data_IF_164973828153
#
_entry.id   IF_164973828153
#
_cell.length_a   1.000
_cell.length_b   1.000
_cell.length_c   1.000
_cell.angle_alpha   90.00
_cell.angle_beta   90.00
_cell.angle_gamma   90.00
#
_symmetry.space_group_name_H-M   'P 1'
#
loop_
_entity.id
_entity.type
_entity.pdbx_description
1 polymer ?
#
# COMPACT_ATOMS: atom_id res chain seq x y z
N UNK A 1 15.81 -0.45 10.38
CA UNK A 1 14.49 -0.94 10.15
C UNK A 1 13.77 -0.47 8.81
N UNK A 2 13.24 -1.41 8.39
CA UNK A 2 12.26 -1.01 6.74
C UNK A 2 10.88 -1.29 7.18
N UNK A 3 10.08 -0.66 6.58
CA UNK A 3 8.71 -1.18 6.92
C UNK A 3 8.19 -0.93 5.71
N UNK A 4 7.41 -1.94 5.08
CA UNK A 4 6.42 -1.74 4.08
C UNK A 4 4.95 -1.77 4.21
N UNK A 5 4.74 -0.71 3.99
CA UNK A 5 3.06 -0.32 4.04
C UNK A 5 2.42 -0.20 3.21
N UNK A 6 1.04 -1.13 2.85
CA UNK A 6 0.16 -0.96 1.68
C UNK A 6 -1.22 -0.17 2.55
N UNK A 7 -1.61 0.21 1.70
CA UNK A 7 -3.02 1.29 1.58
C UNK A 7 -3.74 0.53 1.48
N UNK A 8 -4.77 0.01 2.71
CA UNK A 8 -6.26 -0.46 2.30
C UNK A 8 -7.45 0.38 2.21
N UNK A 9 -7.86 0.45 1.32
CA UNK A 9 -9.09 1.48 1.32
C UNK A 9 -10.52 1.15 1.91
N UNK A 10 -10.20 1.13 3.05
CA UNK A 10 -11.30 0.75 3.83
C UNK A 10 -12.14 2.62 4.45
N UNK A 11 -12.82 3.26 4.05
CA UNK A 11 -13.39 4.32 4.44
C UNK A 11 -14.47 4.07 5.31
N UNK A 12 -13.97 4.28 6.96
CA UNK A 12 -15.01 4.85 7.75
C UNK A 12 -15.81 6.29 7.70
N UNK A 13 -16.78 5.72 7.49
CA UNK A 13 -18.14 7.04 7.81
C UNK A 13 -17.91 8.04 8.71
N UNK A 14 -17.02 9.23 8.47
CA UNK A 14 -17.24 10.11 9.23
C UNK A 14 -18.40 10.56 10.14
N UNK A 15 -17.57 11.00 11.20
CA UNK A 15 -19.44 11.07 12.76
C UNK A 15 -19.76 12.40 11.94
N UNK A 16 -20.94 12.03 11.85
CA UNK A 16 -21.77 12.87 11.45
C UNK A 16 -22.53 14.19 12.70
N UNK A 17 -21.90 15.30 12.17
CA UNK A 17 -22.34 16.61 13.48
C UNK A 17 -23.38 17.38 12.09
N UNK A 18 -24.39 17.63 12.68
CA UNK A 18 -25.68 18.65 12.05
C UNK A 18 -26.09 19.82 11.43
N UNK A 19 -24.58 19.64 10.36
CA UNK A 19 -24.83 20.55 9.20
C UNK A 19 -25.89 20.18 8.01
N UNK A 20 -26.00 19.21 7.60
CA UNK A 20 -26.74 18.76 7.13
C UNK A 20 -27.92 18.98 6.13
N UNK A 21 -28.85 19.66 6.23
CA UNK A 21 -30.14 19.55 5.70
C UNK A 21 -30.12 20.43 4.46
N UNK A 22 -28.73 21.57 3.95
CA UNK A 22 -28.98 22.35 3.18
C UNK A 22 -27.93 21.91 2.21
N UNK A 23 -27.20 20.93 2.64
CA UNK A 23 -26.36 20.18 1.33
C UNK A 23 -26.96 19.25 0.49
N UNK A 24 -27.88 18.47 1.26
CA UNK A 24 -28.41 17.35 1.03
C UNK A 24 -29.60 17.53 -0.41
N UNK A 25 -29.59 19.04 -0.28
CA UNK A 25 -30.78 19.39 -1.16
C UNK A 25 -30.33 19.45 -2.89
N UNK A 26 -29.26 19.69 -2.28
CA UNK A 26 -28.32 20.19 -4.11
C UNK A 26 -27.14 18.93 -4.36
N UNK A 27 -27.29 17.84 -3.99
CA UNK A 27 -26.61 16.44 -4.37
C UNK A 27 -27.58 15.47 -4.72
N UNK A 28 -28.70 16.20 -4.96
CA UNK A 28 -29.68 14.76 -5.43
C UNK A 28 -29.71 14.72 -6.71
N UNK A 29 -29.30 16.21 -7.89
CA UNK A 29 -29.29 16.23 -8.83
C UNK A 29 -28.36 15.69 -10.03
N UNK A 30 -26.99 15.17 -9.56
CA UNK A 30 -25.71 14.99 -9.57
C UNK A 30 -25.03 13.17 -9.17
N UNK A 31 -26.41 12.83 -8.42
CA UNK A 31 -26.19 11.17 -8.25
C UNK A 31 -25.06 10.50 -9.27
N UNK A 32 -23.69 10.30 -9.32
CA UNK A 32 -23.12 9.28 -10.53
C UNK A 32 -23.67 7.59 -9.88
N UNK A 33 -24.45 7.39 -11.19
CA UNK A 33 -24.94 6.20 -10.73
C UNK A 33 -23.97 4.76 -11.23
N UNK A 34 -23.47 3.74 -10.79
CA UNK A 34 -22.75 2.63 -11.01
C UNK A 34 -23.65 1.66 -11.53
N UNK A 35 -23.68 1.30 -13.41
CA UNK A 35 -24.05 0.04 -13.50
C UNK A 35 -23.09 -1.05 -13.21
N UNK A 36 -23.84 -2.42 -13.01
CA UNK A 36 -23.19 -3.24 -13.59
C UNK A 36 -23.34 -4.54 -14.14
N UNK A 37 -23.30 -4.76 -15.28
CA UNK A 37 -23.36 -5.80 -16.39
C UNK A 37 -22.60 -7.34 -16.18
N UNK A 38 -23.81 -8.15 -15.42
CA UNK A 38 -23.10 -9.59 -15.35
C UNK A 38 -23.66 -10.71 -16.03
N UNK A 39 -22.90 -11.21 -16.78
CA UNK A 39 -23.49 -12.14 -18.22
C UNK A 39 -24.38 -11.78 -18.52
N UNK A 40 -24.38 -10.77 -19.28
CA UNK A 40 -25.30 -9.89 -20.53
C UNK A 40 -26.14 -9.47 -19.68
N UNK A 41 -26.58 -9.34 -18.16
CA UNK A 41 -27.47 -8.88 -17.30
C UNK A 41 -27.30 -7.49 -16.90
N UNK A 42 -27.64 -6.54 -16.99
CA UNK A 42 -27.84 -5.04 -16.45
C UNK A 42 -28.39 -5.31 -15.23
N UNK A 43 -27.60 -5.38 -14.22
CA UNK A 43 -28.18 -4.70 -12.59
C UNK A 43 -28.99 -3.87 -12.56
N UNK A 44 -29.56 -3.60 -11.56
CA UNK A 44 -30.17 -2.31 -10.94
C UNK A 44 -28.85 -1.30 -10.54
N UNK A 45 -29.07 -0.03 -10.57
CA UNK A 45 -28.11 0.98 -10.87
C UNK A 45 -28.02 1.35 -8.87
N UNK A 46 -27.00 1.81 -8.86
CA UNK A 46 -26.90 2.03 -6.75
C UNK A 46 -25.71 3.52 -7.36
N UNK A 47 -26.08 4.43 -6.55
CA UNK A 47 -25.20 5.69 -6.02
C UNK A 47 -24.04 5.77 -5.89
N UNK A 48 -22.64 5.89 -6.35
CA UNK A 48 -21.52 6.21 -6.26
C UNK A 48 -21.41 7.14 -5.02
N UNK A 49 -21.24 6.57 -3.91
CA UNK A 49 -21.24 7.72 -2.70
C UNK A 49 -19.94 8.06 -2.20
N UNK A 50 -19.07 7.68 -2.80
CA UNK A 50 -17.37 8.04 -2.39
C UNK A 50 -16.56 7.19 -3.51
N UNK A 51 -14.96 7.56 -3.38
CA UNK A 51 -14.50 7.19 -4.33
C UNK A 51 -14.81 8.10 -6.10
N UNK A 52 -13.56 7.88 -6.93
CA UNK A 52 -13.88 7.59 -8.05
C UNK A 52 -13.96 6.46 -9.18
N UNK A 53 -14.15 6.51 -10.37
CA UNK A 53 -14.15 5.74 -11.07
C UNK A 53 -12.60 4.62 -11.03
N UNK A 54 -12.97 3.41 -11.45
CA UNK A 54 -11.47 2.86 -11.72
C UNK A 54 -11.50 2.95 -13.54
N UNK A 55 -10.28 3.48 -13.83
CA UNK A 55 -10.14 3.90 -14.99
C UNK A 55 -10.37 5.28 -15.75
N UNK A 56 -10.74 6.54 -14.73
CA UNK A 56 -10.57 7.49 -14.90
C UNK A 56 -9.32 8.22 -14.29
N UNK A 57 -8.42 8.90 -15.70
CA UNK A 57 -7.44 9.33 -15.65
C UNK A 57 -7.17 10.57 -14.70
N UNK A 58 -8.02 10.89 -13.74
CA UNK A 58 -7.62 11.79 -12.87
C UNK A 58 -7.62 11.14 -11.72
N UNK A 59 -7.66 10.08 -11.37
CA UNK A 59 -8.09 8.94 -9.92
C UNK A 59 -6.26 8.90 -9.75
N UNK A 60 -5.76 8.76 -10.49
CA UNK A 60 -3.95 8.50 -9.82
C UNK A 60 -3.50 9.10 -9.44
N UNK A 61 -3.71 11.00 -10.31
CA UNK A 61 -3.39 11.65 -9.59
C UNK A 61 -3.79 12.53 -8.50
N UNK A 62 -5.01 12.47 -8.27
CA UNK A 62 -5.73 12.69 -6.67
C UNK A 62 -5.61 12.19 -5.84
N UNK A 63 -4.96 10.14 -6.00
CA UNK A 63 -4.17 9.59 -5.10
C UNK A 63 -3.16 10.46 -4.77
N UNK A 64 -2.24 10.45 -5.62
CA UNK A 64 -0.86 10.74 -5.40
C UNK A 64 -0.53 12.15 -4.98
N UNK A 65 -1.69 13.53 -4.85
CA UNK A 65 -1.55 14.30 -4.10
C UNK A 65 -1.69 14.37 -2.90
N UNK A 66 -2.65 13.14 -2.13
CA UNK A 66 -3.30 13.22 -1.24
C UNK A 66 -2.17 12.57 -0.59
N UNK A 67 -1.37 11.09 -1.25
CA UNK A 67 -0.57 10.84 -0.11
C UNK A 67 0.99 11.33 -0.13
N UNK A 68 1.00 12.24 -1.34
CA UNK A 68 2.12 13.44 -1.11
C UNK A 68 2.41 14.13 0.11
N UNK A 69 1.14 14.57 0.69
CA UNK A 69 0.83 15.48 1.95
C UNK A 69 1.42 14.51 3.19
N UNK A 70 1.07 13.41 3.27
CA UNK A 70 1.89 12.28 4.47
C UNK A 70 3.31 12.24 4.01
N UNK A 71 3.66 11.94 2.79
CA UNK A 71 4.80 11.44 2.40
C UNK A 71 6.07 13.07 3.12
N UNK A 72 5.11 14.29 2.44
CA UNK A 72 5.99 15.76 3.24
C UNK A 72 5.95 16.02 4.51
N UNK A 73 5.11 15.03 4.94
CA UNK A 73 4.86 15.34 6.65
C UNK A 73 5.96 14.19 7.47
N UNK A 74 6.05 13.41 6.93
CA UNK A 74 7.21 12.04 7.24
C UNK A 74 8.40 12.57 6.99
N UNK A 75 8.71 13.46 5.99
CA UNK A 75 9.98 13.75 5.22
C UNK A 75 10.82 14.91 6.51
N UNK A 76 9.27 15.66 6.66
CA UNK A 76 9.67 17.17 7.52
C UNK A 76 9.85 16.86 9.10
N UNK A 77 9.43 15.39 9.56
CA UNK A 77 9.76 15.34 11.22
C UNK A 77 10.95 14.70 11.26
N UNK A 78 11.07 15.28 12.28
CA UNK A 78 12.53 15.43 13.23
C UNK A 78 13.07 14.05 14.01
N UNK A 79 11.76 13.54 14.65
CA UNK A 79 12.17 12.93 15.16
C UNK A 79 11.91 10.86 14.71
N UNK A 80 11.40 11.11 13.00
CA UNK A 80 11.83 10.41 11.95
C UNK A 80 13.09 10.12 11.23
N UNK A 81 14.14 9.76 11.96
CA UNK A 81 15.42 9.47 11.30
C UNK A 81 15.18 8.28 10.48
N UNK A 82 15.18 8.58 8.95
CA UNK A 82 16.09 7.53 7.88
C UNK A 82 17.52 7.29 8.29
N UNK A 83 17.48 6.42 6.98
CA UNK A 83 18.56 5.60 6.38
C UNK A 83 19.81 6.55 5.59
N UNK A 84 21.06 6.57 5.79
CA UNK A 84 22.08 7.48 5.08
C UNK A 84 22.47 6.67 3.81
N UNK A 85 21.77 7.23 2.82
CA UNK A 85 22.65 7.00 1.35
C UNK A 85 22.69 8.01 0.75
N UNK A 86 23.64 8.63 0.85
CA UNK A 86 24.55 10.24 0.33
C UNK A 86 23.44 10.72 1.27
N UNK A 87 22.34 11.17 1.00
CA UNK A 87 21.46 11.89 1.90
C UNK A 87 20.70 11.28 2.38
N UNK A 88 19.41 11.51 3.72
CA UNK A 88 19.20 10.75 4.37
C UNK A 88 17.43 10.50 3.36
N UNK A 89 17.33 9.18 3.58
CA UNK A 89 16.23 8.55 3.03
C UNK A 89 15.39 8.19 3.78
N UNK A 90 13.88 8.47 4.20
CA UNK A 90 12.67 8.48 5.45
C UNK A 90 11.86 7.55 4.65
N UNK A 91 11.81 7.58 3.07
CA UNK A 91 10.73 7.10 2.80
C UNK A 91 10.70 6.77 0.96
N UNK A 92 10.15 5.48 0.49
CA UNK A 92 10.07 5.39 -1.19
C UNK A 92 8.28 5.08 -1.35
N UNK A 93 7.90 5.80 -2.47
CA UNK A 93 6.74 5.55 -2.75
C UNK A 93 6.57 5.02 -4.21
N UNK A 94 5.40 4.10 -4.03
CA UNK A 94 5.04 3.49 -5.57
C UNK A 94 3.45 3.04 -5.61
N UNK A 95 2.75 4.01 -6.01
CA UNK A 95 1.11 4.12 -6.39
C UNK A 95 1.11 3.76 -4.88
N UNK A 96 0.50 2.60 -4.24
CA UNK A 96 -0.08 3.00 -3.01
C UNK A 96 0.64 2.12 -1.94
N UNK A 97 1.32 1.53 -2.57
CA UNK A 97 2.87 1.31 -1.67
C UNK A 97 3.61 1.88 -1.28
N UNK A 98 4.30 2.20 0.48
CA UNK A 98 5.23 3.02 1.18
C UNK A 98 6.11 2.21 1.66
N UNK A 99 7.58 2.73 1.47
CA UNK A 99 8.09 1.85 2.13
C UNK A 99 8.91 2.67 3.24
N UNK A 100 9.17 2.80 4.36
CA UNK A 100 9.76 3.61 5.20
C UNK A 100 11.20 2.82 5.55
N UNK A 101 12.35 3.81 6.04
CA UNK A 101 13.37 3.42 6.60
C UNK A 101 13.80 4.19 7.92
N UNK A 102 13.74 3.64 8.30
CA UNK A 102 13.76 3.70 10.26
C UNK A 102 15.37 3.53 10.71
N UNK A 103 15.75 4.55 11.20
CA UNK A 103 17.48 4.08 11.85
C UNK A 103 16.94 3.67 13.62
N UNK A 104 16.36 4.64 14.40
CA UNK A 104 16.19 4.41 15.53
C UNK A 104 14.57 3.84 15.36
N UNK A 105 14.15 2.46 15.95
CA UNK A 105 12.73 2.01 15.62
C UNK A 105 11.56 2.43 16.11
N UNK A 106 12.39 2.67 17.89
CA UNK A 106 11.24 2.75 18.68
C UNK A 106 10.80 4.11 18.93
N UNK A 107 11.56 5.21 18.94
CA UNK A 107 10.82 6.68 19.10
C UNK A 107 10.28 6.87 17.32
N UNK A 108 10.92 6.58 16.43
CA UNK A 108 10.27 7.08 15.58
C UNK A 108 9.23 5.93 15.03
N UNK A 109 8.68 5.26 15.30
CA UNK A 109 7.52 4.11 14.94
C UNK A 109 6.66 4.80 15.93
N UNK A 110 6.50 5.00 16.99
CA UNK A 110 5.90 5.89 17.46
C UNK A 110 5.20 6.70 16.92
N UNK A 111 6.04 8.06 16.53
CA UNK A 111 5.93 9.36 15.99
C UNK A 111 4.97 9.09 14.63
N UNK A 112 5.97 8.19 14.04
CA UNK A 112 5.21 7.27 12.37
C UNK A 112 3.83 7.24 12.80
N UNK A 113 3.26 6.10 13.86
CA UNK A 113 2.28 6.08 13.77
C UNK A 113 1.06 7.23 14.43
N UNK A 114 1.86 7.87 15.42
CA UNK A 114 1.09 9.42 15.27
C UNK A 114 0.32 9.92 14.32
N UNK A 115 1.57 10.31 13.54
CA UNK A 115 1.62 10.92 11.98
C UNK A 115 0.44 10.58 10.83
N UNK A 116 0.46 8.91 10.85
CA UNK A 116 -0.33 8.43 10.02
C UNK A 116 -1.99 7.95 10.41
N UNK A 117 -1.84 8.23 11.68
CA UNK A 117 -2.93 8.28 12.86
C UNK A 117 -4.06 9.90 12.48
N UNK A 118 -3.35 11.33 13.00
CA UNK A 118 -3.54 12.21 12.29
C UNK A 118 -4.09 12.15 10.57
N UNK A 119 -3.49 12.21 10.00
CA UNK A 119 -3.59 12.00 8.43
C UNK A 119 -4.82 10.69 8.00
N UNK A 120 -4.91 9.85 8.95
CA UNK A 120 -6.31 8.90 8.47
C UNK A 120 -7.71 9.60 8.68
N UNK A 121 -7.18 10.34 9.84
CA UNK A 121 -8.71 10.95 10.36
C UNK A 121 -9.24 11.79 8.95
N UNK A 122 -8.22 13.11 8.38
CA UNK A 122 -8.62 13.94 7.52
C UNK A 122 -8.30 13.35 6.51
N UNK A 123 -7.77 12.37 5.63
CA UNK A 123 -7.63 11.88 4.56
C UNK A 123 -9.04 10.89 4.49
N UNK A 124 -9.42 10.08 5.48
CA UNK A 124 -10.22 9.01 5.53
C UNK A 124 -9.43 7.32 5.19
N UNK A 125 -8.52 6.99 4.96
CA UNK A 125 -7.14 6.32 4.65
C UNK A 125 -7.06 6.01 5.66
N UNK A 126 -6.91 4.43 5.74
CA UNK A 126 -6.30 3.46 7.03
C UNK A 126 -4.88 3.06 6.82
N UNK A 127 -3.84 2.61 7.32
CA UNK A 127 -2.73 1.93 7.17
C UNK A 127 -3.23 0.52 7.08
N UNK A 128 -3.38 -0.38 6.31
CA UNK A 128 -3.81 -1.96 6.67
C UNK A 128 -2.35 -2.79 7.54
N UNK A 129 -2.43 -2.62 8.58
CA UNK A 129 -1.68 -3.44 9.56
C UNK A 129 -1.43 -4.92 8.93
N UNK A 130 -2.13 -5.22 8.66
CA UNK A 130 -2.10 -7.06 8.98
C UNK A 130 -1.35 -7.52 7.44
N UNK A 131 -1.54 -6.57 6.17
CA UNK A 131 -0.64 -6.31 5.08
C UNK A 131 0.66 -5.74 5.16
N UNK A 132 0.80 -4.99 5.88
CA UNK A 132 2.04 -4.08 6.49
C UNK A 132 3.07 -5.51 7.21
N UNK A 133 4.23 -4.98 6.43
CA UNK A 133 5.52 -5.58 7.14
C UNK A 133 6.67 -5.01 7.46
N UNK A 134 6.89 -5.14 8.54
CA UNK A 134 8.13 -4.54 8.80
C UNK A 134 9.42 -5.47 9.32
N UNK A 135 10.42 -5.18 8.57
CA UNK A 135 11.82 -6.29 8.42
C UNK A 135 13.10 -5.14 9.59
N UNK A 136 13.42 -5.90 10.28
CA UNK A 136 14.36 -5.54 11.50
C UNK A 136 16.03 -6.07 10.73
N UNK A 137 16.74 -5.24 10.57
CA UNK A 137 17.97 -5.48 10.67
C UNK A 137 18.89 -4.85 12.31
N UNK A 138 19.05 -5.54 12.56
CA UNK A 138 19.48 -5.91 14.64
C UNK A 138 20.19 -7.38 14.71
N UNK A 139 20.87 -7.30 15.40
CA UNK A 139 21.44 -8.36 15.71
C UNK A 139 21.74 -8.88 16.96
N UNK A 140 20.69 -8.07 17.90
CA UNK A 140 20.62 -7.75 19.09
C UNK A 140 18.84 -8.46 19.42
N UNK A 141 18.92 -9.69 20.04
CA UNK A 141 17.40 -10.14 20.01
C UNK A 141 16.28 -9.46 21.26
N UNK A 142 17.13 -9.07 22.43
CA UNK A 142 16.22 -7.96 23.40
C UNK A 142 15.78 -6.55 22.51
N UNK A 143 16.66 -6.17 21.92
CA UNK A 143 16.20 -4.93 20.67
C UNK A 143 15.16 -5.52 19.97
N UNK A 144 15.24 -7.08 19.36
CA UNK A 144 13.69 -7.04 18.65
C UNK A 144 12.61 -7.35 19.17
N UNK A 145 13.03 -7.90 20.30
CA UNK A 145 11.98 -7.69 21.35
C UNK A 145 10.91 -6.55 21.37
N UNK A 146 11.71 -6.24 22.10
CA UNK A 146 10.97 -4.74 22.37
C UNK A 146 10.64 -3.95 21.27
N UNK A 147 11.17 -4.33 20.34
CA UNK A 147 10.21 -3.93 19.01
C UNK A 147 9.02 -4.41 18.63
N UNK A 148 9.29 -5.29 18.21
CA UNK A 148 7.99 -6.73 18.50
C UNK A 148 6.67 -5.96 19.31
N UNK A 149 6.89 -6.00 20.55
CA UNK A 149 6.12 -5.52 21.32
C UNK A 149 5.55 -3.68 20.83
N UNK A 150 6.04 -2.88 20.60
CA UNK A 150 6.08 -1.28 20.00
C UNK A 150 4.89 -1.46 19.05
N UNK A 151 5.51 -2.43 18.02
CA UNK A 151 5.11 -2.15 16.36
C UNK A 151 3.98 -2.93 16.39
N UNK A 152 2.58 -2.36 15.82
CA UNK A 152 1.66 -3.57 14.93
C UNK A 152 1.56 -4.28 13.88
N UNK A 153 3.01 -4.09 13.35
CA UNK A 153 3.26 -4.61 11.98
C UNK A 153 3.53 -6.08 12.15
N UNK A 154 3.16 -7.18 10.95
CA UNK A 154 4.08 -8.22 10.75
C UNK A 154 5.33 -8.07 10.76
N UNK A 155 6.28 -8.96 11.62
CA UNK A 155 7.62 -9.05 11.07
C UNK A 155 8.20 -10.22 10.47
N UNK A 156 8.62 -9.40 9.19
CA UNK A 156 9.01 -10.69 8.07
C UNK A 156 10.46 -11.14 8.83
N UNK A 157 10.31 -12.26 8.97
CA UNK A 157 11.76 -13.18 9.17
C UNK A 157 12.84 -13.59 8.35
N UNK A 158 12.35 -13.33 7.04
CA UNK A 158 13.43 -14.10 6.04
C UNK A 158 13.74 -13.24 4.81
N UNK A 159 12.57 -13.13 4.31
CA UNK A 159 12.61 -11.84 3.01
C UNK A 159 11.12 -11.69 2.98
N UNK A 160 10.82 -10.16 2.39
CA UNK A 160 9.87 -9.74 1.97
C UNK A 160 9.24 -9.56 0.71
N UNK A 161 7.92 -9.53 0.29
CA UNK A 161 8.21 -9.32 -1.19
C UNK A 161 7.35 -7.66 -1.51
N UNK A 162 7.95 -7.03 -2.43
CA UNK A 162 7.88 -5.55 -3.07
C UNK A 162 7.65 -5.29 -4.28
N UNK A 163 6.55 -5.15 -4.55
CA UNK A 163 6.47 -4.80 -6.03
C UNK A 163 6.99 -6.11 -6.62
N UNK A 164 6.16 -7.04 -7.11
CA UNK A 164 6.18 -8.43 -7.38
C UNK A 164 8.32 -9.00 -7.05
N UNK A 165 9.14 -8.24 -6.33
CA UNK A 165 10.42 -8.78 -6.10
C UNK A 165 10.64 -9.50 -4.86
N UNK A 166 11.42 -10.14 -4.33
CA UNK A 166 11.51 -10.86 -3.14
C UNK A 166 12.72 -9.67 -2.70
N UNK A 167 12.46 -9.46 -1.01
CA UNK A 167 14.16 -8.85 -0.53
C UNK A 167 14.39 -9.62 0.58
N UNK A 168 15.08 -10.37 0.16
CA UNK A 168 15.87 -11.29 1.02
C UNK A 168 16.99 -10.16 2.57
N UNK A 169 16.94 -10.91 3.21
CA UNK A 169 18.02 -10.59 4.53
C UNK A 169 19.31 -10.06 3.74
N UNK A 170 20.20 -11.10 3.11
CA UNK A 170 21.66 -11.19 2.76
C UNK A 170 21.04 -10.58 0.93
N UNK A 171 21.81 -9.41 0.73
CA UNK A 171 21.65 -9.06 -0.91
C UNK A 171 22.06 -9.75 -1.45
N UNK A 172 22.98 -11.32 -1.69
CA UNK A 172 23.71 -11.78 -2.25
C UNK A 172 22.34 -12.86 -2.75
N UNK A 173 21.26 -12.97 -2.23
CA UNK A 173 20.48 -14.56 -2.07
C UNK A 173 19.49 -13.30 -3.09
N UNK A 174 19.55 -11.93 -4.10
CA UNK A 174 18.47 -11.43 -4.31
C UNK A 174 18.63 -12.08 -5.63
N UNK A 175 19.59 -12.29 -6.36
CA UNK A 175 19.75 -12.28 -7.49
C UNK A 175 19.08 -14.17 -7.56
N UNK A 176 19.26 -15.13 -6.79
CA UNK A 176 18.80 -16.47 -6.64
C UNK A 176 17.03 -16.53 -6.24
N UNK A 177 16.74 -15.91 -5.64
CA UNK A 177 15.65 -15.82 -4.83
C UNK A 177 14.23 -15.36 -6.25
N UNK A 178 14.84 -14.14 -6.91
CA UNK A 178 13.98 -13.87 -7.75
C UNK A 178 14.49 -14.52 -9.33
N UNK A 179 15.49 -14.26 -9.89
CA UNK A 179 15.66 -14.50 -10.97
C UNK A 179 15.96 -16.01 -11.42
N UNK A 180 16.47 -16.74 -10.48
CA UNK A 180 16.52 -17.77 -11.02
C UNK A 180 14.85 -18.61 -10.48
N UNK A 181 14.76 -18.28 -10.02
CA UNK A 181 12.90 -18.89 -10.06
C UNK A 181 11.91 -18.58 -10.93
N UNK A 182 12.12 -17.36 -11.36
CA UNK A 182 11.63 -16.53 -12.60
C UNK A 182 11.80 -17.22 -13.88
N UNK A 183 13.13 -17.72 -13.98
CA UNK A 183 13.45 -18.35 -15.45
C UNK A 183 13.38 -19.85 -15.15
N UNK A 184 12.70 -20.05 -14.44
CA UNK A 184 12.70 -21.55 -14.11
C UNK A 184 11.10 -21.91 -14.49
N UNK A 185 10.19 -20.55 -13.76
CA UNK A 185 8.61 -20.41 -14.15
C UNK A 185 7.91 -20.35 -15.35
N UNK A 186 9.55 -19.30 -16.01
CA UNK A 186 9.25 -19.19 -17.47
C UNK A 186 9.83 -20.28 -18.16
N UNK A 187 10.41 -21.55 -18.52
CA UNK A 187 10.54 -22.44 -19.14
C UNK A 187 9.64 -23.07 -19.01
N UNK A 188 9.08 -23.39 -17.67
CA UNK A 188 7.84 -24.46 -17.47
C UNK A 188 6.79 -23.88 -18.48
N UNK A 189 6.09 -22.72 -17.95
CA UNK A 189 4.78 -22.37 -19.36
C UNK A 189 5.53 -22.34 -20.41
N UNK A 190 6.67 -22.04 -20.90
CA UNK A 190 6.99 -22.47 -22.48
C UNK A 190 7.10 -23.37 -22.61
N UNK A 191 7.36 -24.51 -21.98
CA UNK A 191 6.90 -25.94 -21.99
C UNK A 191 5.61 -26.61 -22.52
N UNK A 192 4.76 -25.96 -21.59
CA UNK A 192 3.12 -25.94 -21.65
C UNK A 192 2.50 -25.17 -22.95
N UNK A 193 2.53 -24.24 -23.01
CA UNK A 193 2.23 -23.26 -24.50
C UNK A 193 2.96 -24.42 -25.77
N UNK A 194 4.01 -24.64 -25.61
CA UNK A 194 4.24 -25.89 -26.89
C UNK A 194 3.51 -26.71 -27.41
N UNK A 195 2.34 -27.29 -26.40
CA UNK A 195 1.68 -28.52 -26.53
C UNK A 195 0.13 -27.57 -26.67
N UNK A 196 0.22 -26.38 -26.64
CA UNK A 196 -0.98 -25.08 -27.03
C UNK A 196 -1.59 -25.93 -28.27
N UNK A 197 -2.75 -26.07 -29.13
CA UNK A 197 -2.83 -26.22 -30.31
C UNK A 197 -3.40 -24.89 -31.34
N UNK A 198 -2.96 -24.64 -31.87
CA UNK A 198 -2.54 -23.09 -32.40
C UNK A 198 -4.46 -22.63 -32.92
N UNK A 199 -5.38 -23.33 -33.00
CA UNK A 199 -6.85 -23.53 -33.28
C UNK A 199 -7.40 -22.67 -32.15
N UNK A 200 -6.88 -22.50 -30.63
CA UNK A 200 -7.15 -21.34 -29.42
C UNK A 200 -7.50 -20.05 -29.85
N UNK A 201 -6.70 -19.60 -31.02
CA UNK A 201 -6.80 -18.22 -31.04
C UNK A 201 -6.81 -17.77 -32.37
N UNK A 202 -7.40 -18.45 -33.04
CA UNK A 202 -8.93 -17.42 -34.39
C UNK A 202 -10.23 -17.41 -34.10
N UNK A 203 -10.59 -17.70 -32.98
CA UNK A 203 -11.87 -16.99 -32.87
C UNK A 203 -12.10 -15.54 -32.25
#
# INVERSE_FOLDING_TARGET
>A
MTITASWGGVREKPHQNNKKKKVEQLSKENECCINIILSGEKLKAFPLKSGTRQGCPLSPLLFNIVLEALATAIRAEKEIKGIQIGKEVKLSLFADDMVLYIENPKDSTRKLLELINEYSKVAGYKINTQKSLAFLYTNNEKTEREIKETIPFTIATKRTKYLGVYLPEETKDLYIENYITLMQEIKEDTNRWKNIPYTVFMD
#
